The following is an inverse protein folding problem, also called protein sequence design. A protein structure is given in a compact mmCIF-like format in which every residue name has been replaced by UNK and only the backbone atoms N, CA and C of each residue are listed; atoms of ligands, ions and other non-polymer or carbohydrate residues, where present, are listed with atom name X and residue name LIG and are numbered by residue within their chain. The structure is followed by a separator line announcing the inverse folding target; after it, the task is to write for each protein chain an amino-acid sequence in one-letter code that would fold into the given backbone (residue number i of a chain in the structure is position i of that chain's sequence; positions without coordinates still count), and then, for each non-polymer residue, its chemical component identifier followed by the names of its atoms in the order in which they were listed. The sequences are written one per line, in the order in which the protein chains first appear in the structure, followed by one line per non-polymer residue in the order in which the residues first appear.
data_IF_270900467804
#
_entry.id   IF_270900467804
#
_cell.length_a   1.000
_cell.length_b   1.000
_cell.length_c   1.000
_cell.angle_alpha   90.00
_cell.angle_beta   90.00
_cell.angle_gamma   90.00
#
_symmetry.space_group_name_H-M   'P 1'
#
loop_
_entity.id
_entity.type
_entity.pdbx_description
1 polymer ?
#
# COMPACT_ATOMS: atom_id res chain seq x y z
N UNK A 1 -30.72 54.85 27.36
CA UNK A 1 -29.77 54.12 28.10
C UNK A 1 -28.49 53.90 27.49
N UNK A 2 -27.66 54.68 27.90
CA UNK A 2 -26.09 54.35 26.80
C UNK A 2 -25.53 53.86 27.56
N UNK A 3 -25.14 52.65 27.43
CA UNK A 3 -23.75 51.79 27.78
C UNK A 3 -22.46 52.24 26.98
N UNK A 4 -21.56 53.07 27.72
CA UNK A 4 -20.01 53.26 27.44
C UNK A 4 -19.12 52.03 27.57
N UNK A 5 -18.88 51.73 27.00
CA UNK A 5 -17.51 50.26 26.63
C UNK A 5 -16.04 51.24 26.94
N UNK A 6 -15.32 50.89 27.93
CA UNK A 6 -14.03 51.70 28.48
C UNK A 6 -12.98 50.80 27.86
N UNK A 7 -12.62 51.11 26.91
CA UNK A 7 -11.04 50.50 26.24
C UNK A 7 -10.19 50.50 26.86
N UNK A 8 -9.68 49.82 27.60
CA UNK A 8 -7.95 49.51 28.36
C UNK A 8 -7.46 49.97 27.39
N UNK A 9 -6.41 50.65 28.17
CA UNK A 9 -4.96 50.99 27.37
C UNK A 9 -3.99 50.47 27.51
N UNK A 10 -3.20 49.67 26.25
CA UNK A 10 -1.74 49.07 26.44
C UNK A 10 -0.88 49.07 28.12
N UNK A 11 -0.86 50.55 28.11
CA UNK A 11 0.11 50.97 29.21
C UNK A 11 -0.81 50.54 30.98
N UNK A 12 -1.89 50.08 31.30
CA UNK A 12 -2.55 49.49 32.12
C UNK A 12 -2.13 48.32 32.68
N UNK A 13 -1.72 47.41 31.54
CA UNK A 13 -1.42 46.03 31.97
C UNK A 13 0.58 45.76 32.61
N UNK A 14 1.08 46.84 32.25
CA UNK A 14 2.33 46.76 32.67
C UNK A 14 2.79 47.12 33.61
N UNK A 15 1.69 47.62 34.71
CA UNK A 15 2.31 47.67 36.24
C UNK A 15 1.62 46.79 37.22
N UNK A 16 1.28 45.77 36.73
CA UNK A 16 0.38 44.52 37.70
C UNK A 16 1.62 43.55 37.79
N UNK A 17 2.69 42.95 37.07
CA UNK A 17 3.20 42.25 36.73
C UNK A 17 5.01 42.33 38.19
N UNK A 18 5.04 43.01 38.90
CA UNK A 18 6.15 43.05 39.53
C UNK A 18 5.85 42.72 41.12
N UNK A 19 5.23 41.96 41.31
CA UNK A 19 5.37 41.43 42.55
C UNK A 19 4.69 39.95 43.17
N UNK A 20 5.27 39.00 42.37
CA UNK A 20 5.76 37.82 43.06
C UNK A 20 7.02 36.60 42.63
N UNK A 21 8.27 37.45 43.08
CA UNK A 21 9.77 36.25 42.68
C UNK A 21 10.74 36.24 43.92
N UNK A 22 10.05 35.61 45.11
CA UNK A 22 10.87 35.28 46.26
C UNK A 22 9.97 34.24 46.67
N UNK A 23 10.51 32.62 46.56
CA UNK A 23 10.47 31.08 46.68
C UNK A 23 10.89 30.63 46.18
N UNK A 24 12.27 30.06 46.63
CA UNK A 24 12.83 28.64 46.12
C UNK A 24 13.62 28.36 45.25
N UNK A 25 15.02 28.52 45.37
CA UNK A 25 16.11 28.09 45.06
C UNK A 25 16.10 26.74 45.62
N UNK A 26 15.73 25.55 44.99
CA UNK A 26 15.65 24.58 45.06
C UNK A 26 16.94 23.32 44.92
N UNK A 27 18.14 23.61 44.54
CA UNK A 27 19.37 23.15 44.03
C UNK A 27 18.69 21.92 43.64
N UNK A 28 18.62 21.83 42.27
CA UNK A 28 18.25 20.58 41.60
C UNK A 28 19.79 20.28 41.02
N UNK A 29 20.16 18.98 41.87
CA UNK A 29 21.49 18.48 41.24
C UNK A 29 21.40 18.14 39.46
N UNK A 30 22.45 17.91 39.14
CA UNK A 30 22.16 17.84 37.61
C UNK A 30 22.13 16.59 37.39
N UNK A 31 21.20 15.85 36.62
CA UNK A 31 20.51 14.59 36.36
C UNK A 31 21.60 14.46 35.56
N UNK A 32 22.22 13.59 35.78
CA UNK A 32 23.20 12.86 34.73
C UNK A 32 22.38 12.30 33.73
N UNK A 33 22.90 13.31 32.74
CA UNK A 33 22.67 12.78 30.96
C UNK A 33 23.04 11.60 30.82
N UNK A 34 22.49 10.62 30.90
CA UNK A 34 23.25 9.89 30.38
C UNK A 34 22.84 9.82 28.82
N UNK A 35 24.45 10.09 28.52
CA UNK A 35 24.93 10.32 27.18
C UNK A 35 25.11 9.04 26.63
N UNK A 36 24.03 8.72 25.75
CA UNK A 36 23.85 7.82 24.74
C UNK A 36 25.15 7.36 24.15
N UNK A 37 26.29 7.14 24.69
CA UNK A 37 27.04 6.99 23.76
C UNK A 37 26.36 6.18 21.94
N UNK A 38 26.39 7.34 21.16
CA UNK A 38 26.39 6.48 19.85
C UNK A 38 26.96 5.23 20.03
N UNK A 39 26.95 3.95 19.72
CA UNK A 39 27.56 3.05 19.21
C UNK A 39 28.34 3.73 18.09
N UNK A 40 29.17 3.42 18.01
CA UNK A 40 30.09 3.49 16.19
C UNK A 40 28.72 2.50 15.74
N UNK A 41 28.78 2.46 14.52
CA UNK A 41 27.62 1.87 13.42
C UNK A 41 28.77 0.64 12.99
N UNK A 42 28.19 -0.77 13.38
CA UNK A 42 28.67 -1.91 13.16
C UNK A 42 28.71 -2.29 11.66
N UNK A 43 30.03 -1.98 11.37
CA UNK A 43 30.38 -1.98 9.51
C UNK A 43 30.59 -3.69 9.53
N UNK A 44 29.17 -3.75 9.38
CA UNK A 44 28.74 -5.15 9.24
C UNK A 44 29.32 -4.97 7.69
N UNK A 45 30.71 -5.80 7.27
CA UNK A 45 31.27 -5.70 6.04
C UNK A 45 31.68 -7.47 5.70
N UNK A 46 30.98 -7.85 4.62
CA UNK A 46 31.52 -9.26 4.08
C UNK A 46 30.28 -10.10 4.61
N UNK A 47 29.02 -10.05 4.74
CA UNK A 47 28.01 -11.00 5.71
C UNK A 47 27.74 -11.46 4.38
N UNK A 48 27.71 -12.74 4.79
CA UNK A 48 27.07 -14.00 4.06
C UNK A 48 25.18 -13.66 4.04
N UNK A 49 24.76 -14.03 3.24
CA UNK A 49 23.28 -14.09 3.17
C UNK A 49 22.31 -14.32 1.99
N UNK A 50 21.04 -15.65 1.74
CA UNK A 50 20.83 -15.72 0.81
C UNK A 50 19.89 -14.91 0.08
N UNK A 51 19.25 -15.22 -1.01
CA UNK A 51 18.72 -14.12 -1.41
C UNK A 51 17.91 -14.95 -3.28
N UNK A 52 16.95 -14.40 -3.47
CA UNK A 52 16.60 -14.95 -4.66
C UNK A 52 17.35 -13.98 -5.79
N UNK A 53 17.58 -14.97 -6.86
CA UNK A 53 18.02 -13.72 -8.00
C UNK A 53 17.36 -13.97 -8.89
N UNK A 54 16.68 -12.87 -9.60
CA UNK A 54 15.37 -12.47 -10.86
C UNK A 54 16.66 -11.80 -11.88
N UNK A 55 16.61 -12.34 -13.42
CA UNK A 55 17.28 -11.63 -14.31
C UNK A 55 16.44 -11.01 -15.40
N UNK A 56 14.42 -11.10 -14.56
CA UNK A 56 13.77 -10.10 -15.61
C UNK A 56 13.14 -11.45 -16.16
N UNK A 57 11.82 -10.52 -16.54
CA UNK A 57 10.76 -11.60 -17.61
C UNK A 57 11.01 -11.81 -18.54
N UNK A 58 10.67 -12.95 -18.53
CA UNK A 58 11.64 -14.17 -19.77
C UNK A 58 12.68 -14.40 -19.82
N UNK A 59 13.67 -14.16 -18.83
CA UNK A 59 14.60 -14.60 -18.96
C UNK A 59 14.61 -15.67 -18.18
N UNK A 60 13.89 -16.35 -17.73
CA UNK A 60 13.80 -18.02 -16.73
C UNK A 60 13.76 -17.27 -15.14
N UNK A 61 13.04 -18.66 -14.36
CA UNK A 61 13.16 -19.05 -12.92
C UNK A 61 13.99 -17.94 -12.66
N UNK A 62 13.66 -17.42 -11.37
CA UNK A 62 14.84 -16.69 -10.38
C UNK A 62 15.25 -18.24 -9.74
N UNK A 63 16.47 -17.57 -9.60
CA UNK A 63 17.16 -18.71 -8.61
C UNK A 63 17.52 -17.94 -7.12
N UNK A 64 17.64 -19.44 -5.86
CA UNK A 64 18.47 -18.79 -4.48
C UNK A 64 20.17 -19.24 -5.08
N UNK A 65 20.45 -18.17 -4.42
CA UNK A 65 21.81 -18.04 -4.32
C UNK A 65 22.30 -17.29 -2.74
N UNK A 66 23.62 -17.92 -2.56
CA UNK A 66 24.43 -17.08 -1.54
C UNK A 66 25.14 -16.08 -2.07
N UNK A 67 24.92 -14.82 -1.32
CA UNK A 67 25.41 -13.76 -1.37
C UNK A 67 26.30 -13.35 -0.56
N UNK A 68 27.77 -12.12 -0.93
CA UNK A 68 28.32 -11.74 -0.06
C UNK A 68 27.56 -10.32 -0.35
N UNK A 69 26.89 -9.36 1.20
CA UNK A 69 27.06 -8.25 1.49
C UNK A 69 28.20 -7.17 1.14
N UNK A 70 27.84 -6.12 -0.15
CA UNK A 70 29.05 -5.01 0.41
C UNK A 70 28.65 -3.93 1.37
N UNK A 71 29.81 -3.10 1.28
CA UNK A 71 29.75 -2.23 2.70
C UNK A 71 28.78 -1.15 2.16
N UNK A 72 27.44 -1.03 3.26
CA UNK A 72 26.60 0.17 3.59
C UNK A 72 26.98 1.42 3.67
N UNK A 73 26.77 2.83 2.65
CA UNK A 73 27.47 3.74 2.64
C UNK A 73 25.64 4.50 3.19
N UNK A 74 26.33 6.27 3.39
CA UNK A 74 24.78 7.18 3.93
C UNK A 74 24.48 6.60 4.52
N UNK A 75 22.75 6.92 3.71
CA UNK A 75 21.61 6.52 4.65
C UNK A 75 20.81 5.31 4.06
N UNK A 76 22.01 3.89 3.87
CA UNK A 76 21.17 2.91 3.29
C UNK A 76 20.91 1.74 5.21
N UNK A 77 20.39 1.40 5.28
CA UNK A 77 20.08 0.95 6.23
C UNK A 77 19.75 -1.08 5.95
N UNK A 78 20.17 -2.33 6.52
CA UNK A 78 20.29 -3.18 6.59
C UNK A 78 19.30 -4.26 7.08
N UNK A 79 17.88 -4.62 7.06
CA UNK A 79 17.46 -5.07 7.72
C UNK A 79 17.01 -6.41 7.41
N UNK A 80 17.39 -7.24 8.48
CA UNK A 80 16.69 -8.68 9.02
C UNK A 80 15.68 -8.96 8.53
N UNK A 81 14.82 -10.02 7.26
CA UNK A 81 13.58 -10.00 7.34
C UNK A 81 13.16 -11.07 8.13
N UNK A 82 12.27 -11.12 8.53
CA UNK A 82 11.03 -11.37 9.43
C UNK A 82 10.01 -12.48 8.49
N UNK A 83 9.54 -11.18 7.71
CA UNK A 83 8.38 -11.59 6.45
C UNK A 83 8.04 -10.71 5.64
N UNK A 84 7.98 -11.42 3.99
CA UNK A 84 7.75 -10.73 3.45
C UNK A 84 6.41 -11.23 2.20
N UNK A 85 5.46 -10.19 1.64
CA UNK A 85 4.77 -10.97 0.92
C UNK A 85 4.95 -10.73 -0.52
N UNK A 86 4.01 -12.10 -1.16
CA UNK A 86 4.43 -12.72 -2.43
C UNK A 86 3.91 -11.54 -3.08
N UNK A 87 4.14 -10.45 -3.90
CA UNK A 87 3.19 -9.93 -4.12
C UNK A 87 2.81 -10.05 -6.02
N UNK A 88 1.92 -9.99 -6.44
CA UNK A 88 1.57 -10.29 -7.78
C UNK A 88 2.36 -9.76 -8.65
N UNK A 89 2.65 -8.00 -8.52
CA UNK A 89 3.15 -7.14 -9.55
C UNK A 89 4.46 -7.68 -9.69
N UNK A 90 5.18 -8.39 -8.98
CA UNK A 90 6.90 -9.53 -9.30
C UNK A 90 6.61 -10.65 -10.23
N UNK A 91 5.42 -11.07 -9.78
CA UNK A 91 5.13 -12.34 -11.29
C UNK A 91 6.05 -12.57 -12.27
N UNK A 92 6.03 -11.84 -13.26
CA UNK A 92 6.84 -12.24 -14.83
C UNK A 92 8.03 -12.12 -14.28
N UNK A 93 8.66 -10.88 -13.35
CA UNK A 93 10.24 -10.95 -13.20
C UNK A 93 10.52 -12.62 -12.08
N UNK A 94 10.10 -13.00 -11.42
CA UNK A 94 9.92 -13.78 -10.37
C UNK A 94 10.05 -15.20 -11.11
N UNK A 95 9.00 -15.42 -11.59
CA UNK A 95 8.67 -16.44 -13.05
C UNK A 95 9.03 -16.79 -14.10
N UNK A 96 10.21 -15.73 -14.50
CA UNK A 96 10.67 -15.67 -15.78
C UNK A 96 9.38 -15.54 -16.77
N UNK A 97 7.77 -15.42 -16.73
CA UNK A 97 6.69 -15.49 -17.52
C UNK A 97 6.91 -13.91 -17.95
N UNK A 98 6.48 -14.37 -19.73
CA UNK A 98 6.07 -13.46 -20.63
C UNK A 98 4.13 -13.20 -20.08
N UNK A 99 4.02 -11.33 -20.18
CA UNK A 99 2.27 -10.92 -19.78
C UNK A 99 1.88 -12.13 -20.91
N UNK A 100 0.57 -12.32 -20.81
CA UNK A 100 -0.44 -13.07 -21.20
C UNK A 100 -0.51 -11.85 -22.84
N UNK A 101 -0.68 -12.57 -23.64
CA UNK A 101 -1.17 -11.91 -25.11
C UNK A 101 -1.57 -11.07 -24.92
N UNK A 102 -2.53 -10.98 -24.68
CA UNK A 102 -3.64 -9.21 -24.42
C UNK A 102 -3.05 -8.23 -23.90
N UNK A 103 -2.94 -8.79 -22.84
CA UNK A 103 -1.98 -7.97 -21.96
C UNK A 103 -1.17 -7.35 -22.13
N UNK A 104 -0.09 -7.80 -23.55
CA UNK A 104 0.75 -7.88 -23.77
C UNK A 104 0.60 -6.45 -25.24
N UNK A 105 -0.37 -7.17 -25.78
CA UNK A 105 -1.41 -5.95 -26.58
C UNK A 105 -0.93 -5.22 -26.67
N UNK A 106 -1.53 -4.81 -25.47
CA UNK A 106 -2.22 -3.55 -25.48
C UNK A 106 -1.53 -2.66 -25.17
N UNK A 107 -1.80 -1.13 -25.84
CA UNK A 107 -1.20 -0.07 -26.23
C UNK A 107 -0.12 0.37 -24.90
N UNK A 108 1.07 0.44 -25.14
CA UNK A 108 1.84 0.80 -23.87
C UNK A 108 1.80 2.37 -23.46
N UNK A 109 1.27 2.92 -22.44
CA UNK A 109 0.70 4.03 -22.19
C UNK A 109 1.95 5.00 -22.85
N UNK A 110 1.13 6.32 -23.05
CA UNK A 110 2.58 7.93 -23.66
C UNK A 110 3.27 7.43 -22.42
N UNK A 111 2.87 7.44 -21.29
CA UNK A 111 3.77 7.66 -19.90
C UNK A 111 4.38 6.15 -19.23
N UNK A 112 5.63 6.39 -21.02
CA UNK A 112 6.36 4.53 -20.68
C UNK A 112 7.49 4.83 -19.26
N UNK A 113 7.45 3.68 -19.12
CA UNK A 113 7.73 3.42 -17.58
C UNK A 113 9.45 3.98 -17.87
N UNK A 114 9.55 4.86 -16.70
CA UNK A 114 11.19 5.19 -16.43
C UNK A 114 12.22 4.44 -17.24
N UNK A 115 12.98 5.34 -17.72
CA UNK A 115 13.93 5.04 -18.75
C UNK A 115 14.61 3.96 -17.88
N UNK A 116 14.75 3.71 -16.55
CA UNK A 116 15.56 2.78 -15.34
C UNK A 116 14.75 1.44 -15.50
N UNK A 117 13.49 1.42 -15.42
CA UNK A 117 12.92 0.28 -15.64
C UNK A 117 13.24 -0.79 -16.76
N UNK A 118 14.00 -0.45 -17.91
CA UNK A 118 14.53 -1.15 -19.29
C UNK A 118 15.71 -1.72 -18.58
N UNK A 119 16.87 -1.16 -18.12
CA UNK A 119 18.08 -1.54 -17.72
C UNK A 119 18.13 -2.70 -16.68
N UNK A 120 16.85 -2.78 -15.70
CA UNK A 120 17.07 -4.26 -14.73
C UNK A 120 17.00 -5.37 -15.10
N UNK A 121 16.17 -6.01 -16.76
CA UNK A 121 16.34 -6.72 -17.06
C UNK A 121 17.21 -7.60 -17.50
N UNK A 122 18.64 -7.31 -17.47
CA UNK A 122 19.81 -7.25 -17.47
C UNK A 122 20.57 -7.96 -16.66
N UNK A 123 20.27 -7.29 -15.20
CA UNK A 123 21.19 -7.26 -13.91
C UNK A 123 20.36 -8.55 -13.20
N UNK A 124 21.30 -8.59 -12.12
CA UNK A 124 21.09 -9.90 -11.13
C UNK A 124 20.27 -8.92 -10.03
N UNK A 125 19.18 -9.25 -9.53
CA UNK A 125 17.99 -8.83 -9.31
C UNK A 125 17.06 -9.65 -8.07
N UNK A 126 17.40 -8.69 -6.64
CA UNK A 126 16.49 -9.20 -5.56
C UNK A 126 15.27 -8.48 -6.03
N UNK A 127 14.21 -9.33 -5.67
CA UNK A 127 12.46 -9.04 -6.06
C UNK A 127 11.90 -8.43 -4.71
N UNK A 128 10.74 -8.07 -5.04
CA UNK A 128 10.36 -8.15 -3.96
C UNK A 128 10.12 -6.14 -3.47
N UNK A 129 9.12 -5.65 -3.03
CA UNK A 129 9.03 -4.18 -2.25
C UNK A 129 7.91 -3.96 -1.40
N UNK A 130 8.70 -4.75 -0.06
CA UNK A 130 8.00 -4.42 1.33
C UNK A 130 8.27 -5.64 1.84
N UNK A 131 8.44 -5.45 3.45
CA UNK A 131 8.73 -6.36 4.51
C UNK A 131 8.72 -6.17 5.52
N UNK A 132 8.78 -6.78 6.31
CA UNK A 132 9.07 -6.59 8.20
C UNK A 132 10.17 -7.40 8.66
N UNK A 133 10.94 -6.59 9.64
CA UNK A 133 12.00 -7.31 10.22
C UNK A 133 12.68 -6.40 10.90
N UNK A 134 14.37 -6.79 11.72
CA UNK A 134 15.01 -6.28 12.67
C UNK A 134 15.73 -5.68 11.75
N UNK A 135 16.47 -3.76 12.26
CA UNK A 135 17.42 -3.49 11.54
C UNK A 135 18.34 -4.19 12.12
N UNK A 136 19.40 -4.40 12.04
CA UNK A 136 21.06 -5.27 11.62
C UNK A 136 21.85 -4.03 11.58
N UNK A 137 22.01 -3.36 11.31
CA UNK A 137 22.96 -2.21 10.31
C UNK A 137 22.22 -0.59 9.78
N UNK A 138 23.03 0.44 9.90
CA UNK A 138 22.72 1.41 9.43
C UNK A 138 24.53 2.35 9.16
N UNK A 139 23.56 2.85 8.06
CA UNK A 139 25.31 3.68 7.56
C UNK A 139 25.08 5.00 8.17
N UNK A 140 26.18 6.09 7.83
CA UNK A 140 26.51 6.37 9.36
C UNK A 140 25.72 8.05 9.05
N UNK A 141 25.12 8.29 8.10
CA UNK A 141 23.53 9.15 7.80
C UNK A 141 22.42 8.78 8.26
N UNK A 142 21.93 7.96 8.69
CA UNK A 142 20.56 6.81 8.80
C UNK A 142 20.34 8.30 10.41
N UNK A 143 19.41 8.55 10.31
CA UNK A 143 18.89 9.08 11.50
C UNK A 143 17.58 8.85 12.27
N UNK A 144 16.66 7.92 11.73
CA UNK A 144 15.05 7.66 11.66
C UNK A 144 15.09 6.33 12.87
N UNK A 145 16.39 5.26 12.38
CA UNK A 145 16.05 3.79 13.19
C UNK A 145 18.04 3.55 13.85
N UNK A 146 17.57 2.76 14.46
CA UNK A 146 19.15 2.10 15.29
C UNK A 146 18.78 0.61 15.11
N UNK A 147 19.87 0.17 15.13
CA UNK A 147 20.30 -1.52 15.46
C UNK A 147 18.92 -1.83 16.38
N UNK A 148 18.87 -2.66 16.01
CA UNK A 148 17.82 -3.90 17.22
C UNK A 148 16.26 -3.02 16.79
N UNK A 149 16.17 -1.87 15.82
CA UNK A 149 14.84 -1.63 16.10
C UNK A 149 13.78 -2.57 15.05
N UNK A 150 12.53 -2.45 15.32
CA UNK A 150 11.41 -3.51 14.49
C UNK A 150 10.93 -2.79 13.44
N UNK A 151 10.78 -3.22 11.68
CA UNK A 151 11.02 -2.45 11.26
C UNK A 151 9.53 -2.78 10.19
N UNK A 152 8.84 -1.74 9.41
CA UNK A 152 8.54 -1.98 7.89
C UNK A 152 9.01 -1.53 7.08
N UNK A 153 9.55 -2.40 6.26
CA UNK A 153 10.06 -1.57 4.84
C UNK A 153 8.98 -1.51 3.67
N UNK A 154 8.61 -0.30 3.63
CA UNK A 154 7.36 0.13 2.18
C UNK A 154 7.67 -0.16 1.57
N UNK A 155 6.93 -0.39 0.38
CA UNK A 155 6.65 0.17 -0.86
C UNK A 155 6.45 1.03 -1.80
N UNK A 156 6.84 2.42 -0.88
CA UNK A 156 6.82 3.78 -0.71
C UNK A 156 7.87 4.50 -0.21
N UNK A 157 8.76 5.54 -0.32
CA UNK A 157 9.52 6.21 0.56
C UNK A 157 8.72 6.77 1.07
N UNK A 158 9.01 7.73 2.34
CA UNK A 158 8.64 9.07 2.96
C UNK A 158 9.95 9.62 3.75
N UNK A 159 10.36 10.66 2.75
CA UNK A 159 11.66 12.00 3.21
C UNK A 159 11.14 12.38 3.98
N UNK A 160 9.77 12.88 4.01
CA UNK A 160 9.64 13.60 4.88
C UNK A 160 9.90 15.68 4.72
N UNK A 161 11.01 15.43 3.46
CA UNK A 161 11.23 17.05 3.09
C UNK A 161 11.03 17.75 1.53
N UNK A 162 10.41 16.50 1.11
CA UNK A 162 9.85 16.84 -0.16
C UNK A 162 8.73 17.77 -0.51
N UNK A 163 8.52 18.33 -1.41
CA UNK A 163 7.63 19.15 -2.16
C UNK A 163 5.81 18.56 -1.90
N UNK A 164 5.86 17.17 -1.91
CA UNK A 164 4.81 16.07 -1.89
C UNK A 164 4.83 15.73 -0.75
N UNK A 165 5.54 15.39 0.18
CA UNK A 165 6.09 15.09 1.87
C UNK A 165 5.60 16.07 2.66
N UNK A 166 5.80 17.74 2.19
CA UNK A 166 5.36 18.92 3.17
C UNK A 166 4.02 19.24 2.52
N UNK A 167 3.30 18.43 2.04
CA UNK A 167 1.78 18.92 1.28
C UNK A 167 0.99 17.63 2.07
N UNK A 168 1.20 16.88 2.42
CA UNK A 168 0.39 15.21 3.51
C UNK A 168 0.33 14.69 1.72
N UNK A 169 0.93 14.69 1.17
CA UNK A 169 1.10 13.75 -0.06
C UNK A 169 2.39 12.71 -0.60
N UNK A 170 2.77 12.26 0.78
CA UNK A 170 3.96 11.40 1.09
C UNK A 170 3.63 9.77 0.54
N UNK A 171 2.65 9.25 -0.38
CA UNK A 171 2.32 8.58 -1.23
C UNK A 171 2.90 8.77 -2.90
N UNK A 172 3.22 10.13 -3.12
CA UNK A 172 3.74 10.38 -4.10
C UNK A 172 5.41 11.30 -3.71
N UNK A 173 6.46 10.62 -2.98
CA UNK A 173 6.91 11.14 -2.55
C UNK A 173 8.36 11.33 -3.77
N UNK A 174 8.57 12.34 -3.94
CA UNK A 174 9.65 12.51 -5.42
C UNK A 174 10.82 11.89 -4.98
N UNK A 175 11.36 11.55 -3.78
CA UNK A 175 12.41 10.41 -3.65
C UNK A 175 12.59 8.99 -4.43
N UNK A 176 10.96 8.77 -4.21
CA UNK A 176 11.23 7.36 -5.37
C UNK A 176 11.92 7.72 -6.87
N UNK A 177 11.56 9.42 -7.51
CA UNK A 177 11.91 9.33 -8.61
C UNK A 177 13.21 10.43 -8.51
N UNK A 178 13.84 10.85 -7.52
CA UNK A 178 15.12 10.65 -7.77
C UNK A 178 15.98 10.24 -7.26
N UNK A 179 16.03 8.91 -6.87
CA UNK A 179 16.80 8.18 -7.47
C UNK A 179 16.61 6.99 -8.85
N UNK A 180 17.25 7.78 -9.75
CA UNK A 180 17.30 7.26 -11.02
C UNK A 180 17.85 5.93 -11.43
N UNK A 181 17.84 5.77 -12.27
CA UNK A 181 18.18 4.59 -13.01
C UNK A 181 19.84 3.95 -13.55
N UNK A 182 20.34 5.53 -12.56
CA UNK A 182 21.86 5.69 -13.05
C UNK A 182 22.58 5.64 -11.78
N UNK A 183 21.77 5.74 -10.28
CA UNK A 183 22.01 5.86 -8.84
C UNK A 183 21.78 4.22 -8.40
N UNK A 184 21.52 3.42 -9.12
CA UNK A 184 21.48 1.74 -8.69
C UNK A 184 22.91 1.70 -8.32
N UNK A 185 22.94 1.26 -6.98
CA UNK A 185 24.31 0.80 -6.36
C UNK A 185 23.93 -0.60 -6.12
N UNK A 186 25.10 -1.48 -6.59
CA UNK A 186 24.87 -3.08 -6.07
C UNK A 186 24.84 -3.44 -4.55
N UNK A 187 24.41 -3.69 -3.92
CA UNK A 187 24.25 -4.42 -2.68
C UNK A 187 24.76 -5.51 -2.10
N UNK A 188 24.74 -6.65 -2.83
CA UNK A 188 25.73 -7.87 -2.49
C UNK A 188 26.64 -8.12 -4.06
N UNK A 189 27.55 -9.22 -4.04
CA UNK A 189 28.30 -9.68 -5.27
C UNK A 189 27.46 -11.51 -4.91
N UNK A 190 27.49 -11.77 -6.03
CA UNK A 190 27.48 -13.79 -6.47
C UNK A 190 28.86 -13.78 -6.13
N UNK A 191 28.72 -15.40 -5.96
CA UNK A 191 30.31 -16.06 -5.85
C UNK A 191 31.11 -15.72 -6.88
N UNK A 192 30.52 -15.29 -7.45
CA UNK A 192 31.28 -14.97 -9.12
C UNK A 192 31.53 -13.59 -9.24
N UNK A 193 31.29 -12.94 -8.36
CA UNK A 193 31.43 -11.91 -8.51
C UNK A 193 30.33 -10.81 -8.94
N UNK A 194 29.36 -11.22 -9.53
CA UNK A 194 28.38 -10.64 -10.76
C UNK A 194 28.05 -9.45 -9.45
N UNK A 195 27.33 -8.25 -9.95
CA UNK A 195 27.08 -7.23 -8.88
C UNK A 195 25.51 -7.64 -8.78
N UNK A 196 24.33 -7.68 -7.49
CA UNK A 196 23.41 -7.89 -6.98
C UNK A 196 22.51 -6.59 -6.71
N UNK A 197 21.65 -5.89 -7.29
CA UNK A 197 20.79 -5.09 -7.29
C UNK A 197 19.22 -5.73 -6.42
N UNK A 198 18.69 -5.01 -6.07
CA UNK A 198 17.28 -4.93 -5.31
C UNK A 198 16.33 -3.71 -6.26
N UNK A 199 15.68 -4.59 -6.42
CA UNK A 199 13.86 -4.11 -6.97
C UNK A 199 13.11 -2.79 -5.22
N UNK A 200 13.02 -1.72 -6.49
CA UNK A 200 12.02 -0.72 -5.41
C UNK A 200 13.18 -0.01 -4.58
N UNK A 201 14.35 -0.57 -4.23
CA UNK A 201 15.51 -0.42 -3.32
C UNK A 201 14.92 -1.04 -1.96
N UNK A 202 14.34 -2.32 -1.80
CA UNK A 202 13.98 -2.92 -1.10
C UNK A 202 14.79 -4.36 -1.56
N UNK A 203 14.11 -4.97 -2.30
CA UNK A 203 15.10 -6.63 -2.30
C UNK A 203 14.23 -7.85 -1.21
N UNK A 204 12.93 -7.45 -1.12
CA UNK A 204 12.34 -8.41 0.19
C UNK A 204 12.46 -10.14 -0.18
N UNK A 205 12.99 -10.67 -1.06
CA UNK A 205 13.33 -11.88 -0.98
C UNK A 205 14.34 -12.71 -1.02
N UNK A 206 14.82 -12.12 0.09
CA UNK A 206 15.74 -12.02 0.88
C UNK A 206 15.84 -12.39 2.25
N UNK A 207 16.64 -12.81 3.21
CA UNK A 207 17.21 -12.69 4.39
C UNK A 207 17.44 -11.36 4.72
N UNK A 208 18.14 -10.76 3.74
CA UNK A 208 18.90 -9.16 4.25
C UNK A 208 18.15 -8.34 3.09
N UNK A 209 17.20 -6.87 3.67
CA UNK A 209 16.51 -6.36 2.79
C UNK A 209 17.60 -5.19 2.71
N UNK A 210 18.22 -4.54 2.10
CA UNK A 210 19.01 -3.20 1.89
C UNK A 210 18.50 -2.44 1.03
N UNK A 211 18.26 -1.40 1.71
CA UNK A 211 17.25 -0.09 1.87
C UNK A 211 17.69 1.52 2.60
N UNK A 212 16.77 2.36 2.06
CA UNK A 212 17.14 3.75 2.43
C UNK A 212 16.18 4.03 3.90
N UNK A 213 17.02 4.97 4.93
CA UNK A 213 16.11 4.75 5.78
C UNK A 213 14.75 5.55 5.36
N UNK A 214 14.67 6.10 3.80
CA UNK A 214 13.38 6.96 3.57
C UNK A 214 11.97 5.71 3.31
N UNK A 215 11.89 4.60 3.24
CA UNK A 215 11.62 3.32 3.25
C UNK A 215 11.21 2.94 4.37
N UNK A 216 11.89 2.85 5.37
CA UNK A 216 11.98 2.38 6.99
C UNK A 216 11.18 3.13 7.70
N UNK A 217 10.00 2.27 8.05
CA UNK A 217 9.07 2.75 9.30
C UNK A 217 9.25 2.18 10.37
N UNK A 218 9.39 2.07 11.79
CA UNK A 218 9.51 1.85 13.33
C UNK A 218 8.18 1.52 13.08
N UNK A 219 8.47 0.24 13.62
CA UNK A 219 7.01 -0.70 14.49
C UNK A 219 7.03 -0.93 15.98
N UNK A 220 6.64 -0.79 16.68
CA UNK A 220 6.73 -1.04 18.43
C UNK A 220 5.72 -1.98 18.65
N UNK A 221 5.87 -3.10 18.00
CA UNK A 221 4.81 -3.97 18.43
C UNK A 221 5.64 -5.35 18.79
N UNK A 222 4.65 -6.53 19.77
CA UNK A 222 4.96 -7.74 19.60
C UNK A 222 3.89 -8.73 18.72
N UNK A 223 3.58 -8.15 17.67
CA UNK A 223 3.41 -9.13 16.75
C UNK A 223 3.98 -10.00 16.48
N UNK A 224 3.29 -11.20 15.73
CA UNK A 224 4.57 -12.17 15.46
C UNK A 224 4.00 -11.74 13.92
N UNK A 225 4.94 -11.91 13.34
CA UNK A 225 6.08 -11.99 12.53
C UNK A 225 4.96 -12.36 10.61
N UNK A 226 4.38 -13.39 10.73
CA UNK A 226 3.64 -13.36 9.85
C UNK A 226 2.09 -12.22 9.75
N UNK A 227 1.41 -12.20 11.01
CA UNK A 227 0.37 -11.03 10.50
C UNK A 227 1.06 -9.91 10.70
N UNK A 228 2.25 -9.48 11.46
CA UNK A 228 2.79 -8.17 11.03
C UNK A 228 3.07 -8.09 9.77
N UNK A 229 3.80 -8.99 8.64
CA UNK A 229 4.16 -9.00 7.38
C UNK A 229 2.86 -8.69 6.98
N UNK A 230 2.08 -9.33 7.00
CA UNK A 230 0.38 -9.16 6.02
C UNK A 230 0.09 -7.55 6.13
N UNK A 231 -0.03 -7.21 7.60
CA UNK A 231 -0.63 -6.31 7.83
C UNK A 231 0.19 -4.73 6.82
N UNK A 232 1.53 -4.87 7.44
CA UNK A 232 2.54 -4.34 6.34
C UNK A 232 2.88 -4.13 5.17
N UNK A 233 2.13 -5.51 4.42
CA UNK A 233 2.22 -5.57 2.97
C UNK A 233 2.04 -4.36 1.86
N UNK A 234 2.36 -4.66 1.09
CA UNK A 234 1.91 -3.75 0.12
C UNK A 234 0.84 -3.59 -0.33
N UNK A 235 0.24 -4.77 -0.79
CA UNK A 235 -1.66 -4.43 -0.78
C UNK A 235 -2.38 -4.44 0.30
N UNK A 236 -1.90 -4.95 2.28
CA UNK A 236 -2.58 -4.52 2.70
C UNK A 236 -2.46 -2.56 3.14
N UNK A 237 -1.20 -1.95 2.71
CA UNK A 237 -1.35 -0.74 2.89
C UNK A 237 -2.00 -0.02 2.01
N UNK A 238 -2.04 -0.34 0.76
CA UNK A 238 -2.60 0.27 -0.21
C UNK A 238 -3.98 -0.28 -0.29
N UNK A 239 -4.45 -1.21 0.20
CA UNK A 239 -6.17 -1.44 0.30
C UNK A 239 -6.57 -0.87 1.71
N UNK A 240 -5.91 -0.89 2.98
CA UNK A 240 -6.31 0.06 4.24
C UNK A 240 -5.77 1.85 3.76
N UNK A 241 -5.03 1.90 3.21
CA UNK A 241 -5.04 3.09 2.76
C UNK A 241 -5.83 4.06 1.67
N UNK A 242 -6.72 3.23 0.86
CA UNK A 242 -7.94 3.69 -0.01
C UNK A 242 -8.93 3.73 0.91
N UNK A 243 -9.40 2.78 1.67
CA UNK A 243 -10.21 2.96 2.72
C UNK A 243 -10.52 3.44 3.91
N UNK A 244 -9.49 3.52 4.40
CA UNK A 244 -9.05 4.57 6.22
C UNK A 244 -8.17 5.75 6.25
N UNK A 245 -7.67 5.77 5.03
CA UNK A 245 -6.72 7.02 5.58
C UNK A 245 -6.39 7.65 4.09
N UNK A 246 -7.41 7.34 2.91
CA UNK A 246 -6.91 8.41 1.74
C UNK A 246 -7.51 9.86 2.36
N UNK A 247 -6.36 10.70 1.76
CA UNK A 247 -6.74 12.09 1.80
C UNK A 247 -7.62 12.68 1.16
N UNK A 248 -8.27 12.09 0.30
CA UNK A 248 -8.98 12.97 -0.98
C UNK A 248 -10.09 12.43 -1.22
N UNK A 249 -10.23 10.82 -0.21
CA UNK A 249 -11.86 10.07 -0.56
C UNK A 249 -12.03 9.93 1.15
N UNK A 250 -13.36 10.01 1.49
CA UNK A 250 -13.32 10.05 2.82
C UNK A 250 -14.43 8.92 3.02
N UNK A 251 -14.50 7.52 3.48
CA UNK A 251 -15.46 6.73 3.92
C UNK A 251 -15.57 7.02 5.08
N UNK A 252 -17.63 7.23 5.21
CA UNK A 252 -17.50 8.01 6.48
C UNK A 252 -18.78 6.77 7.54
N UNK A 253 -19.24 6.99 8.40
CA UNK A 253 -19.94 5.81 8.96
C UNK A 253 -21.36 5.95 8.25
N UNK A 254 -21.87 5.18 7.80
CA UNK A 254 -22.96 4.86 6.96
C UNK A 254 -22.46 4.79 5.79
N UNK A 255 -21.76 5.45 5.07
CA UNK A 255 -21.04 4.99 3.52
C UNK A 255 -21.37 3.83 3.04
N UNK A 256 -21.78 3.97 2.00
CA UNK A 256 -21.66 3.20 0.93
C UNK A 256 -20.56 2.49 -0.12
N UNK A 257 -19.92 1.60 0.23
CA UNK A 257 -18.27 1.24 -0.56
C UNK A 257 -18.89 0.05 -1.68
N UNK A 258 -18.17 0.14 -3.04
CA UNK A 258 -17.77 -1.33 -3.15
C UNK A 258 -16.58 -1.14 -3.90
N UNK A 259 -16.30 -2.56 -4.07
CA UNK A 259 -14.77 -3.08 -3.99
C UNK A 259 -14.82 -3.69 -5.19
N UNK A 260 -13.91 -3.43 -6.73
CA UNK A 260 -13.76 -4.30 -8.00
C UNK A 260 -12.58 -5.00 -7.56
N UNK A 261 -12.54 -6.51 -7.42
CA UNK A 261 -11.36 -7.16 -6.74
C UNK A 261 -11.01 -7.65 -5.89
N UNK A 262 -11.17 -8.93 -5.15
CA UNK A 262 -11.05 -9.29 -4.32
C UNK A 262 -9.55 -10.54 -3.67
N UNK A 263 -8.98 -9.69 -4.69
CA UNK A 263 -7.45 -9.69 -3.93
C UNK A 263 -6.73 -9.79 -2.82
N UNK A 264 -6.10 -10.02 -2.02
CA UNK A 264 -5.22 -9.20 -0.75
C UNK A 264 -5.26 -7.75 -0.40
N UNK A 265 -5.31 -7.16 -1.47
CA UNK A 265 -5.41 -5.37 -1.39
C UNK A 265 -7.38 -5.24 -1.65
N UNK A 266 -8.02 -5.50 -2.10
CA UNK A 266 -9.50 -5.42 -1.91
C UNK A 266 -10.10 -6.06 -1.00
N UNK A 267 -9.32 -7.58 -0.47
CA UNK A 267 -9.94 -8.14 1.09
C UNK A 267 -9.64 -7.29 2.04
N UNK A 268 -8.57 -6.28 1.73
CA UNK A 268 -7.88 -5.11 2.80
C UNK A 268 -8.83 -3.83 2.88
N UNK A 269 -9.00 -3.45 1.75
CA UNK A 269 -9.91 -2.38 1.55
C UNK A 269 -11.36 -3.06 1.94
N UNK A 270 -11.91 -3.87 1.92
CA UNK A 270 -13.15 -4.65 2.30
C UNK A 270 -13.09 -4.33 3.96
N UNK A 271 -12.17 -4.70 4.63
CA UNK A 271 -11.73 -4.53 5.91
C UNK A 271 -11.56 -3.57 6.17
N UNK A 272 -10.82 -2.62 5.98
CA UNK A 272 -10.67 -1.14 6.18
C UNK A 272 -12.07 -0.19 5.82
N UNK A 273 -12.88 -0.76 4.59
CA UNK A 273 -14.44 0.23 4.59
C UNK A 273 -15.21 -0.42 5.94
N UNK A 274 -14.94 -1.58 6.10
CA UNK A 274 -15.83 -2.08 7.62
C UNK A 274 -15.02 -1.24 9.05
N UNK A 275 -13.97 -1.24 8.85
CA UNK A 275 -13.19 -0.08 10.13
C UNK A 275 -13.88 1.21 10.11
N UNK A 276 -13.81 2.03 9.16
CA UNK A 276 -14.17 3.39 8.55
C UNK A 276 -15.77 3.53 9.17
N UNK A 277 -16.23 2.15 9.32
CA UNK A 277 -17.78 1.86 9.62
C UNK A 277 -18.87 2.39 7.99
N UNK A 278 -18.43 1.83 7.33
CA UNK A 278 -19.24 1.76 6.08
C UNK A 278 -20.90 0.84 6.50
N UNK A 279 -21.67 1.42 5.78
CA UNK A 279 -22.94 0.69 6.20
C UNK A 279 -23.45 -0.67 5.29
N UNK A 280 -22.92 -0.21 3.97
CA UNK A 280 -22.77 -1.78 2.83
C UNK A 280 -21.58 -1.61 2.43
N UNK A 281 -20.87 -2.88 2.29
CA UNK A 281 -19.59 -3.20 1.55
C UNK A 281 -20.25 -4.15 0.70
N UNK A 282 -19.93 -3.89 -0.97
CA UNK A 282 -20.24 -4.75 -1.99
C UNK A 282 -18.92 -5.33 -2.97
N UNK A 283 -18.73 -6.58 -2.70
CA UNK A 283 -17.68 -6.86 -2.87
C UNK A 283 -17.48 -7.76 -4.38
N UNK A 284 -16.87 -7.31 -5.27
CA UNK A 284 -16.94 -7.77 -6.79
C UNK A 284 -15.59 -8.86 -7.26
N UNK A 285 -16.22 -10.09 -7.42
CA UNK A 285 -14.85 -11.03 -7.68
C UNK A 285 -14.95 -11.63 -8.06
N UNK A 286 -14.69 -12.34 -9.70
CA UNK A 286 -14.80 -13.96 -10.56
C UNK A 286 -14.18 -14.97 -9.50
N UNK A 287 -13.89 -14.94 -8.85
CA UNK A 287 -13.25 -15.99 -8.04
C UNK A 287 -14.13 -16.53 -7.07
N UNK A 288 -14.83 -17.83 -6.90
CA UNK A 288 -15.58 -17.73 -5.52
C UNK A 288 -15.23 -17.91 -4.05
N UNK A 289 -14.27 -18.65 -4.44
CA UNK A 289 -13.60 -18.64 -2.65
C UNK A 289 -13.01 -17.04 -2.41
N UNK A 290 -12.99 -16.97 -2.71
CA UNK A 290 -12.54 -14.98 -2.50
C UNK A 290 -13.48 -14.17 -2.22
N UNK A 291 -15.06 -14.29 -2.86
CA UNK A 291 -16.03 -13.75 -2.46
C UNK A 291 -16.83 -14.52 -1.01
N UNK A 292 -16.18 -15.59 -0.60
CA UNK A 292 -16.57 -15.86 0.21
C UNK A 292 -16.23 -15.61 1.26
N UNK A 293 -14.26 -15.01 1.26
CA UNK A 293 -13.22 -14.50 1.87
C UNK A 293 -13.57 -12.95 2.34
N UNK A 294 -14.48 -12.49 1.11
CA UNK A 294 -14.91 -11.07 1.39
C UNK A 294 -16.23 -10.87 2.33
N UNK A 295 -16.73 -12.22 2.44
CA UNK A 295 -17.82 -11.95 3.24
C UNK A 295 -17.30 -12.42 4.91
N UNK A 296 -16.66 -13.33 5.29
CA UNK A 296 -15.76 -12.96 6.28
C UNK A 296 -15.47 -12.16 7.04
N UNK A 297 -14.91 -11.19 6.06
CA UNK A 297 -13.96 -9.84 6.25
C UNK A 297 -14.45 -8.58 6.41
N UNK A 298 -16.06 -8.73 6.30
CA UNK A 298 -16.69 -7.49 6.53
C UNK A 298 -17.93 -7.66 4.84
N UNK A 299 -17.78 -8.22 4.18
CA UNK A 299 -18.38 -7.71 2.55
C UNK A 299 -19.90 -8.08 3.02
N UNK A 300 -20.91 -6.74 2.92
CA UNK A 300 -22.42 -7.29 3.23
C UNK A 300 -22.79 -7.55 2.19
N UNK A 301 -22.50 -7.58 0.97
CA UNK A 301 -22.92 -8.30 -0.32
C UNK A 301 -21.52 -8.71 -1.74
N UNK A 302 -21.70 -9.38 -2.04
CA UNK A 302 -21.13 -9.80 -3.03
C UNK A 302 -21.40 -10.60 -4.60
N UNK A 303 -20.52 -9.96 -5.36
CA UNK A 303 -21.54 -10.30 -6.59
C UNK A 303 -20.30 -11.15 -7.68
N UNK A 304 -20.52 -11.62 -8.62
CA UNK A 304 -19.66 -12.13 -9.63
C UNK A 304 -19.87 -11.48 -11.37
N UNK A 305 -18.61 -10.64 -11.43
CA UNK A 305 -18.77 -10.02 -12.68
C UNK A 305 -19.05 -10.81 -13.81
N UNK A 306 -18.58 -12.23 -14.18
CA UNK A 306 -18.93 -13.13 -15.11
C UNK A 306 -20.26 -13.51 -15.13
N UNK A 307 -21.28 -13.21 -14.01
CA UNK A 307 -22.73 -14.04 -13.76
C UNK A 307 -23.48 -12.73 -14.45
N UNK A 308 -22.88 -11.66 -14.18
CA UNK A 308 -23.95 -10.47 -14.62
C UNK A 308 -23.21 -9.28 -15.71
N UNK A 309 -22.12 -9.79 -16.42
CA UNK A 309 -21.29 -8.65 -16.26
C UNK A 309 -22.05 -7.79 -17.68
N UNK A 310 -23.01 -7.77 -17.89
CA UNK A 310 -24.29 -6.44 -18.71
C UNK A 310 -24.86 -6.11 -18.04
N UNK A 311 -24.95 -6.47 -16.74
CA UNK A 311 -25.86 -5.88 -15.51
C UNK A 311 -25.47 -5.61 -14.36
N UNK A 312 -23.87 -5.62 -14.18
CA UNK A 312 -22.79 -5.41 -13.01
C UNK A 312 -23.40 -3.95 -12.42
N UNK A 313 -22.94 -2.94 -13.00
CA UNK A 313 -23.41 -1.76 -12.62
C UNK A 313 -24.36 -1.40 -12.26
N UNK A 314 -25.86 -2.11 -12.85
CA UNK A 314 -27.14 -1.79 -12.40
C UNK A 314 -27.08 -2.56 -11.33
N UNK A 315 -26.87 -3.37 -11.01
CA UNK A 315 -26.90 -4.63 -9.38
C UNK A 315 -26.20 -3.60 -8.20
N UNK A 316 -24.96 -3.24 -8.80
CA UNK A 316 -24.76 -2.41 -8.03
C UNK A 316 -24.80 -1.42 -7.52
N UNK A 317 -25.62 -0.20 -8.43
CA UNK A 317 -26.16 0.45 -8.41
C UNK A 317 -27.62 0.26 -7.57
N UNK A 318 -28.63 -1.36 -7.58
CA UNK A 318 -29.63 -1.41 -6.69
C UNK A 318 -29.44 -1.48 -5.47
N UNK A 319 -28.45 -1.79 -5.27
CA UNK A 319 -27.60 -2.53 -3.85
C UNK A 319 -27.04 -1.08 -3.13
N UNK A 320 -26.87 0.06 -3.70
CA UNK A 320 -26.64 1.14 -3.41
C UNK A 320 -28.06 2.18 -3.03
N UNK A 321 -28.82 2.07 -2.47
CA UNK A 321 -29.99 2.64 -2.17
C UNK A 321 -30.31 3.19 -1.13
N UNK A 322 -30.22 4.70 -0.02
CA UNK A 322 -30.15 5.13 0.52
C UNK A 322 -31.32 5.21 1.41
N UNK A 323 -31.95 5.55 2.62
CA UNK A 323 -33.48 5.40 3.25
C UNK A 323 -34.18 6.62 2.76
N UNK A 324 -33.12 7.54 2.52
CA UNK A 324 -33.79 8.89 1.53
C UNK A 324 -34.86 8.76 0.30
N UNK A 325 -33.81 7.41 -0.30
CA UNK A 325 -34.51 7.92 -1.69
C UNK A 325 -35.71 6.80 -1.83
N UNK A 326 -36.47 6.72 -0.91
CA UNK A 326 -37.41 6.11 -0.51
C UNK A 326 -38.82 7.27 -0.19
N UNK A 327 -38.27 8.82 0.45
CA UNK A 327 -38.75 10.15 0.49
C UNK A 327 -39.10 10.57 -1.22
N UNK A 328 -38.05 9.88 -2.21
CA UNK A 328 -38.61 10.18 -3.76
C UNK A 328 -39.36 9.71 -4.08
N UNK A 329 -39.35 8.07 -3.99
CA UNK A 329 -39.92 7.01 -4.48
C UNK A 329 -41.52 7.49 -4.63
N UNK A 330 -41.92 8.14 -3.28
CA UNK A 330 -43.65 8.12 -3.42
C UNK A 330 -43.95 9.66 -3.89
N UNK A 331 -43.27 10.17 -4.42
CA UNK A 331 -43.53 11.34 -5.70
C UNK A 331 -42.99 11.42 -6.68
N UNK A 332 -43.37 10.77 -7.62
CA UNK A 332 -43.15 10.93 -9.27
C UNK A 332 -42.42 11.47 -9.97
N UNK A 333 -40.98 10.56 -9.85
CA UNK A 333 -40.00 10.33 -10.45
C UNK A 333 -40.61 9.82 -11.53
N UNK A 334 -40.77 10.36 -13.21
CA UNK A 334 -41.57 9.71 -14.53
C UNK A 334 -40.24 8.60 -15.00
N UNK A 335 -38.85 8.75 -14.66
CA UNK A 335 -37.91 7.91 -15.35
C UNK A 335 -37.21 7.16 -14.98
N UNK A 336 -37.82 6.46 -13.52
CA UNK A 336 -37.83 5.55 -12.68
C UNK A 336 -36.25 5.59 -12.29
N UNK A 337 -35.28 6.60 -12.85
CA UNK A 337 -34.17 6.81 -12.04
C UNK A 337 -33.89 7.48 -10.69
N UNK A 338 -33.69 6.73 -9.89
CA UNK A 338 -33.26 6.90 -8.56
C UNK A 338 -32.40 7.95 -8.27
N UNK A 339 -32.43 9.08 -8.02
CA UNK A 339 -31.38 9.95 -7.62
C UNK A 339 -30.02 9.70 -6.59
N UNK A 340 -28.93 9.56 -6.93
CA UNK A 340 -27.70 9.03 -5.97
C UNK A 340 -27.66 7.72 -5.81
N UNK A 341 -28.32 7.06 -6.68
CA UNK A 341 -28.24 5.63 -6.70
C UNK A 341 -26.38 5.58 -7.05
N UNK A 342 -26.25 4.46 -6.84
CA UNK A 342 -24.33 4.19 -6.76
C UNK A 342 -23.85 4.64 -5.29
N UNK A 343 -22.56 3.17 -5.28
CA UNK A 343 -21.62 3.41 -4.04
C UNK A 343 -21.51 4.77 -3.92
N UNK A 344 -21.26 5.48 -2.77
CA UNK A 344 -20.24 6.79 -2.54
C UNK A 344 -18.61 6.62 -2.78
N UNK A 345 -18.29 5.58 -2.30
CA UNK A 345 -16.85 4.92 -3.05
C UNK A 345 -16.58 4.07 -3.23
N UNK A 346 -16.13 3.67 -4.68
CA UNK A 346 -15.64 2.76 -5.05
C UNK A 346 -13.92 2.48 -5.58
N UNK A 347 -13.81 0.96 -4.92
CA UNK A 347 -12.55 1.15 -4.92
C UNK A 347 -11.81 0.08 -5.83
N UNK A 348 -11.00 0.27 -6.99
CA UNK A 348 -11.14 -0.69 -7.71
C UNK A 348 -9.13 -1.21 -7.70
N UNK A 349 -9.33 -2.74 -7.25
CA UNK A 349 -8.32 -3.21 -6.94
C UNK A 349 -7.93 -4.67 -7.60
N UNK A 350 -9.03 -4.51 -8.96
CA UNK A 350 -8.51 -5.96 -9.60
C UNK A 350 -7.40 -6.20 -10.43
N UNK A 351 -6.86 -4.84 -11.58
CA UNK A 351 -5.46 -4.84 -11.98
C UNK A 351 -5.69 -5.91 -13.45
N UNK A 352 -4.63 -5.95 -14.00
CA UNK A 352 -4.47 -6.74 -15.04
C UNK A 352 -3.87 -8.30 -14.77
N UNK A 353 -4.26 -9.25 -15.72
CA UNK A 353 -3.88 -10.55 -15.40
C UNK A 353 -2.13 -10.53 -16.11
N UNK A 354 -1.78 -11.04 -15.40
CA UNK A 354 -0.06 -10.86 -16.31
C UNK A 354 0.36 -12.07 -16.45
N UNK A 355 -0.78 -13.42 -15.69
CA UNK A 355 -0.87 -14.62 -15.90
C UNK A 355 -1.80 -15.52 -15.97
N UNK A 356 -2.53 -16.39 -16.87
CA UNK A 356 -3.69 -16.95 -17.09
C UNK A 356 -3.90 -17.43 -15.48
N UNK A 357 -5.02 -16.91 -14.90
CA UNK A 357 -5.48 -18.00 -13.63
C UNK A 357 -5.60 -18.93 -14.18
N UNK A 358 -5.64 -20.17 -13.43
CA UNK A 358 -5.92 -21.52 -12.69
C UNK A 358 -7.32 -21.65 -12.10
N UNK A 359 -7.59 -20.55 -12.27
CA UNK A 359 -9.26 -20.93 -11.06
C UNK A 359 -10.39 -19.15 -12.14
N UNK A 360 -11.44 -19.16 -11.93
CA UNK A 360 -12.33 -18.34 -12.48
C UNK A 360 -11.54 -17.16 -12.85
N UNK A 361 -11.69 -17.09 -14.19
CA UNK A 361 -10.79 -15.83 -14.91
C UNK A 361 -11.79 -14.31 -14.79
N UNK A 362 -11.44 -13.02 -14.61
CA UNK A 362 -11.89 -12.18 -15.13
C UNK A 362 -12.25 -11.84 -16.83
N UNK A 363 -13.54 -11.20 -16.61
CA UNK A 363 -14.33 -10.68 -17.65
C UNK A 363 -12.85 -10.22 -19.05
N UNK A 364 -12.20 -9.11 -18.72
CA UNK A 364 -11.02 -8.44 -19.27
C UNK A 364 -9.89 -8.64 -18.39
N UNK A 365 -9.07 -9.31 -19.50
CA UNK A 365 -7.43 -9.38 -18.02
C UNK A 365 -6.77 -8.28 -18.40
N UNK A 366 -7.23 -7.58 -19.10
CA UNK A 366 -6.30 -5.87 -19.06
C UNK A 366 -6.52 -5.30 -17.70
N UNK A 367 -7.97 -5.15 -17.03
CA UNK A 367 -8.12 -4.50 -16.16
C UNK A 367 -8.99 -3.28 -16.27
N UNK A 368 -9.00 -2.87 -17.68
CA UNK A 368 -9.82 -1.81 -18.43
C UNK A 368 -11.18 -1.85 -17.76
N UNK A 369 -11.39 -2.58 -18.10
CA UNK A 369 -13.12 -3.22 -18.24
C UNK A 369 -13.47 -3.20 -16.60
N UNK A 370 -13.06 -3.21 -15.68
CA UNK A 370 -13.11 -3.11 -13.94
C UNK A 370 -13.10 -1.66 -13.65
N UNK A 371 -12.13 -1.11 -14.19
CA UNK A 371 -12.10 0.64 -14.53
C UNK A 371 -13.40 1.52 -14.65
N UNK A 372 -13.54 1.21 -15.83
CA UNK A 372 -14.40 1.84 -16.61
C UNK A 372 -16.17 1.32 -15.87
N UNK A 373 -16.56 -0.10 -15.40
CA UNK A 373 -17.44 -0.47 -14.57
C UNK A 373 -16.75 0.41 -13.24
N UNK A 374 -15.76 0.36 -12.73
CA UNK A 374 -15.79 1.31 -11.34
C UNK A 374 -16.71 2.59 -11.65
N UNK A 375 -16.24 3.42 -12.40
CA UNK A 375 -16.40 4.61 -12.45
C UNK A 375 -17.99 4.94 -12.68
N UNK A 376 -18.74 3.90 -13.64
CA UNK A 376 -19.76 3.77 -14.12
C UNK A 376 -21.02 3.54 -12.88
N UNK A 377 -20.01 2.90 -11.87
CA UNK A 377 -20.91 2.30 -10.27
C UNK A 377 -20.98 3.87 -9.51
N UNK A 378 -20.26 4.55 -9.27
CA UNK A 378 -20.34 5.52 -8.53
C UNK A 378 -21.70 6.45 -8.74
N UNK A 379 -21.85 6.89 -7.79
CA UNK A 379 -22.94 7.50 -7.00
C UNK A 379 -22.87 9.31 -7.73
N UNK A 380 -23.86 9.96 -8.03
CA UNK A 380 -23.30 11.31 -8.03
C UNK A 380 -22.73 12.17 -7.01
N UNK A 381 -21.70 12.71 -7.39
CA UNK A 381 -20.56 13.43 -6.18
C UNK A 381 -19.78 12.36 -5.81
N UNK A 382 -19.63 11.02 -5.93
CA UNK A 382 -18.88 9.52 -5.19
C UNK A 382 -17.47 9.78 -6.11
N UNK A 383 -16.91 8.68 -5.31
CA UNK A 383 -15.36 9.13 -4.97
C UNK A 383 -15.18 7.36 -5.79
N UNK A 384 -14.34 7.92 -6.79
CA UNK A 384 -13.29 6.23 -7.52
C UNK A 384 -12.00 6.14 -7.20
N UNK A 385 -11.61 5.33 -6.44
CA UNK A 385 -9.94 5.50 -5.84
C UNK A 385 -9.46 4.11 -6.80
N UNK A 386 -8.73 4.47 -7.50
CA UNK A 386 -7.83 2.84 -8.60
C UNK A 386 -6.59 3.06 -7.89
N UNK A 387 -6.50 2.01 -6.77
CA UNK A 387 -5.14 1.08 -6.76
C UNK A 387 -4.53 -0.12 -7.18
N UNK A 388 -4.57 -0.52 -8.45
CA UNK A 388 -4.41 -1.54 -9.13
C UNK A 388 -3.51 -0.97 -10.36
N UNK A 389 -3.09 -2.03 -10.99
CA UNK A 389 -2.13 -2.06 -11.97
C UNK A 389 -2.74 -2.61 -13.42
N UNK A 390 -3.48 -1.15 -13.85
CA UNK A 390 -4.10 -1.59 -15.61
C UNK A 390 -3.44 -1.63 -16.84
N UNK A 391 -3.19 -2.20 -17.58
CA UNK A 391 -2.47 -2.01 -19.00
C UNK A 391 -3.23 -1.39 -20.30
N UNK A 392 -2.87 -0.53 -20.32
CA UNK A 392 -3.96 0.17 -21.76
C UNK A 392 -4.56 1.38 -21.29
N UNK A 393 -4.95 2.37 -22.20
CA UNK A 393 -5.89 3.34 -22.36
C UNK A 393 -7.10 3.34 -21.62
N UNK A 394 -7.43 3.83 -20.73
CA UNK A 394 -8.87 3.86 -20.08
C UNK A 394 -9.72 5.34 -20.64
N UNK A 395 -10.86 4.83 -21.78
CA UNK A 395 -11.70 5.29 -21.84
C UNK A 395 -13.35 5.55 -21.26
N UNK A 396 -13.76 6.90 -20.83
CA UNK A 396 -14.47 7.08 -20.10
C UNK A 396 -15.56 7.70 -20.46
N UNK A 397 -16.92 7.89 -20.19
CA UNK A 397 -18.07 8.77 -20.90
C UNK A 397 -17.98 9.83 -20.36
N UNK A 398 -17.75 10.71 -21.04
CA UNK A 398 -17.13 12.31 -21.15
C UNK A 398 -18.86 12.69 -20.03
N UNK A 399 -19.49 12.83 -20.44
CA UNK A 399 -20.80 13.14 -19.75
C UNK A 399 -20.89 12.89 -17.90
N UNK A 400 -20.33 12.29 -17.34
CA UNK A 400 -19.87 11.66 -16.04
C UNK A 400 -18.75 12.55 -15.38
N UNK A 401 -17.92 12.96 -16.48
CA UNK A 401 -17.17 13.66 -15.81
C UNK A 401 -17.68 15.70 -15.23
N UNK A 402 -18.78 15.62 -16.28
CA UNK A 402 -19.09 17.27 -15.81
C UNK A 402 -20.81 16.78 -14.67
N UNK A 403 -21.28 16.17 -15.09
CA UNK A 403 -22.73 16.13 -14.45
C UNK A 403 -23.14 14.82 -13.21
N UNK A 404 -22.02 13.66 -13.49
CA UNK A 404 -21.69 12.37 -12.69
C UNK A 404 -21.30 13.04 -11.49
N UNK A 405 -20.34 14.37 -11.54
CA UNK A 405 -19.22 15.07 -10.22
C UNK A 405 -18.47 13.72 -9.69
N UNK A 406 -18.23 12.82 -10.35
CA UNK A 406 -17.34 11.47 -9.61
C UNK A 406 -16.00 12.15 -9.18
N UNK A 407 -15.15 12.05 -8.52
CA UNK A 407 -13.93 12.74 -8.06
C UNK A 407 -12.97 10.99 -8.17
N UNK A 408 -12.16 11.00 -9.33
CA UNK A 408 -11.21 10.25 -9.54
C UNK A 408 -9.90 10.45 -8.47
N UNK A 409 -9.30 9.83 -7.17
CA UNK A 409 -7.95 9.44 -6.85
C UNK A 409 -6.69 8.37 -7.68
N UNK A 410 -5.82 8.66 -7.68
CA UNK A 410 -5.22 7.80 -7.74
C UNK A 410 -4.33 8.04 -7.01
N UNK A 411 -3.07 7.21 -6.32
CA UNK A 411 -2.36 7.14 -5.51
C UNK A 411 -1.22 5.78 -5.14
N UNK A 412 -0.38 6.07 -4.84
CA UNK A 412 1.21 4.71 -4.79
C UNK A 412 0.64 4.74 -3.16
N UNK A 413 0.66 2.97 -3.12
CA UNK A 413 -0.34 2.53 -1.75
C UNK A 413 -1.15 3.06 -0.99
N UNK A 414 -2.34 3.21 -2.13
CA UNK A 414 -3.82 3.85 -1.89
C UNK A 414 -4.36 4.86 -1.29
N UNK A 415 -2.91 5.90 -1.11
CA UNK A 415 -2.71 7.38 -0.98
C UNK A 415 -2.62 6.87 0.72
N UNK A 416 -1.52 6.38 0.92
CA UNK A 416 -1.03 6.03 1.91
C UNK A 416 0.17 6.97 2.61
N UNK A 417 0.08 7.70 4.07
CA UNK A 417 1.61 8.21 4.24
C UNK A 417 1.79 7.10 5.45
N UNK A 418 3.52 6.67 4.89
CA UNK A 418 3.37 5.66 5.50
C UNK A 418 3.92 5.50 7.06
N UNK A 419 4.96 6.34 7.12
CA UNK A 419 5.44 7.26 8.74
C UNK A 419 3.64 7.43 9.39
N UNK A 420 2.78 7.77 8.74
CA UNK A 420 1.77 8.18 10.20
C UNK A 420 1.03 7.26 9.88
N UNK A 421 0.30 6.35 8.57
CA UNK A 421 -0.71 5.51 8.43
C UNK A 421 -0.03 3.60 8.94
N UNK A 422 1.03 3.24 8.47
CA UNK A 422 1.53 2.02 8.76
C UNK A 422 1.39 1.59 10.14
N UNK A 423 2.53 2.49 11.48
CA UNK A 423 1.50 2.56 12.49
C UNK A 423 0.03 2.33 13.26
N UNK A 424 -0.99 2.90 12.27
CA UNK A 424 -1.78 2.99 12.90
C UNK A 424 -2.72 1.37 12.43
N UNK A 425 -2.11 1.11 11.17
CA UNK A 425 -2.38 -0.26 10.68
C UNK A 425 -1.89 -1.47 11.54
N UNK A 426 -0.55 -1.41 12.05
CA UNK A 426 -0.04 -1.94 13.11
C UNK A 426 -1.03 -1.86 14.34
N UNK A 427 -1.45 -1.23 14.76
CA UNK A 427 -2.21 -0.74 15.93
C UNK A 427 -3.67 -1.52 15.53
N UNK A 428 -4.38 -1.38 14.13
CA UNK A 428 -5.89 -2.10 13.98
C UNK A 428 -4.97 -3.69 14.03
N UNK A 429 -4.39 -4.10 13.83
CA UNK A 429 -3.80 -5.68 13.69
C UNK A 429 -3.82 -6.11 15.27
N UNK A 430 -3.09 -5.23 16.12
CA UNK A 430 -3.17 -5.39 17.52
C UNK A 430 -4.60 -5.62 18.29
N UNK A 431 -5.58 -4.84 17.96
CA UNK A 431 -6.93 -4.82 18.72
C UNK A 431 -7.72 -5.35 17.65
N UNK A 432 -7.14 -6.27 16.52
CA UNK A 432 -8.44 -7.74 15.93
C UNK A 432 -8.67 -6.69 15.09
N UNK A 433 -9.14 -5.68 14.87
CA UNK A 433 -10.12 -4.97 13.87
C UNK A 433 -9.49 -5.50 12.23
N UNK A 434 -8.27 -5.82 11.84
CA UNK A 434 -7.57 -6.41 11.07
C UNK A 434 -7.20 -7.86 11.05
N UNK A 435 -7.86 -8.60 9.96
CA UNK A 435 -8.15 -10.23 10.26
C UNK A 435 -6.96 -10.19 9.09
N UNK A 436 -5.28 -10.22 9.70
CA UNK A 436 -4.11 -10.78 8.76
C UNK A 436 -4.21 -12.25 8.41
N UNK A 437 -4.73 -13.29 9.29
CA UNK A 437 -4.50 -14.77 8.92
C UNK A 437 -5.27 -15.46 8.08
N UNK A 438 -6.96 -14.58 7.76
CA UNK A 438 -7.30 -15.02 6.92
C UNK A 438 -7.09 -14.87 5.36
N UNK A 439 -6.02 -13.16 5.67
CA UNK A 439 -5.37 -12.96 4.02
C UNK A 439 -4.03 -13.72 3.97
N UNK A 440 -3.30 -14.21 4.84
CA UNK A 440 -1.98 -15.18 4.23
C UNK A 440 -2.53 -16.49 4.68
N UNK A 441 -3.03 -17.07 3.30
CA UNK A 441 -3.40 -18.20 3.03
C UNK A 441 -2.30 -19.17 2.90
N UNK A 442 -0.67 -18.82 2.60
CA UNK A 442 0.48 -19.06 1.78
C UNK A 442 1.47 -18.78 2.97
N UNK A 443 1.88 -19.80 3.99
CA UNK A 443 3.27 -19.17 4.79
C UNK A 443 3.86 -20.44 4.19
N UNK A 444 5.47 -20.13 3.80
CA UNK A 444 6.11 -20.81 3.53
C UNK A 444 7.79 -20.31 3.66
N UNK A 445 9.20 -20.87 4.17
CA UNK A 445 10.15 -20.62 4.57
C UNK A 445 10.88 -19.94 3.12
N UNK A 446 11.63 -19.55 3.12
CA UNK A 446 12.40 -18.78 2.41
C UNK A 446 13.13 -19.88 1.15
N UNK A 447 13.06 -21.01 1.32
CA UNK A 447 13.97 -22.01 0.78
C UNK A 447 12.70 -21.86 -0.45
N UNK A 448 11.58 -21.67 -0.33
CA UNK A 448 10.10 -22.71 -0.77
C UNK A 448 9.35 -21.42 -1.38
N UNK A 449 9.58 -20.11 -1.44
CA UNK A 449 9.51 -18.84 -1.64
C UNK A 449 8.93 -19.17 -3.01
N UNK A 450 9.59 -19.60 -4.08
CA UNK A 450 9.42 -20.28 -5.72
C UNK A 450 7.83 -20.59 -5.87
N UNK A 451 7.46 -22.06 -5.15
CA UNK A 451 6.60 -22.47 -5.05
C UNK A 451 5.34 -22.07 -4.58
N UNK A 452 5.28 -21.37 -3.62
CA UNK A 452 4.18 -20.18 -3.22
C UNK A 452 3.94 -18.96 -3.87
N UNK A 453 5.02 -18.72 -4.86
CA UNK A 453 4.89 -17.87 -5.76
C UNK A 453 3.92 -17.96 -6.98
N UNK A 454 4.40 -19.50 -7.52
CA UNK A 454 3.49 -19.76 -8.40
C UNK A 454 1.96 -20.05 -8.18
N UNK A 455 1.26 -20.19 -6.61
CA UNK A 455 0.01 -20.23 -6.46
C UNK A 455 -0.22 -18.71 -6.47
N UNK A 456 0.77 -17.80 -6.26
CA UNK A 456 -0.08 -16.49 -5.95
C UNK A 456 0.11 -15.90 -8.09
N UNK A 457 0.79 -16.73 -8.35
CA UNK A 457 0.44 -16.05 -10.22
C UNK A 457 -0.73 -16.69 -10.78
N UNK A 458 -1.02 -17.88 -10.17
CA UNK A 458 -2.15 -18.78 -10.91
C UNK A 458 -3.45 -18.73 -10.16
N UNK A 459 -3.32 -17.40 -8.67
CA UNK A 459 -4.75 -17.42 -8.15
C UNK A 459 -4.88 -18.46 -7.33
N UNK A 460 -4.30 -19.07 -7.58
CA UNK A 460 -4.73 -20.70 -6.30
C UNK A 460 -4.95 -20.19 -4.75
N UNK A 461 -4.17 -18.80 -4.33
CA UNK A 461 -4.13 -18.49 -2.73
C UNK A 461 -4.49 -17.31 -3.04
N UNK A 462 -4.97 -16.78 -1.88
CA UNK A 462 -5.34 -15.29 -1.84
C UNK A 462 -3.79 -14.42 -1.57
N UNK A 463 -3.10 -14.80 -0.77
CA UNK A 463 -1.66 -14.38 -0.96
C UNK A 463 -0.50 -15.15 -0.21
N UNK A 464 0.43 -14.73 -0.95
CA UNK A 464 2.04 -15.94 0.26
C UNK A 464 2.76 -15.07 1.10
N UNK A 465 3.01 -15.63 2.27
CA UNK A 465 3.65 -14.54 3.32
C UNK A 465 5.60 -15.67 3.22
N UNK A 466 6.27 -15.32 2.75
CA UNK A 466 7.82 -15.73 2.90
C UNK A 466 8.36 -15.22 4.25
N UNK A 467 8.98 -16.63 4.87
CA UNK A 467 9.65 -15.84 6.52
C UNK A 467 10.84 -16.41 5.81
N UNK A 468 11.84 -15.48 6.81
CA UNK A 468 13.24 -15.99 6.51
C UNK A 468 13.81 -15.87 8.32
#
# INVERSE_FOLDING_TARGET
MSTRTRRLSRRGLLKRGALAASVGAALLAPSAVSTLSAQAPAVITRRRFKGWISRGAGTGRTTLHELTLRPITGRQVVVRTEATNLCYSNVGAVLGVQPDARVAAAPASALAAPAGVRRMNDMAVIQGHGGVGVVEAVGPEVRRVQVGDRVCVSGTPHCGSCYRCLRGRSDMCQFLSAIGADDLVPIADMPDGTPVFENSHIGGLAELMVTFEEWVVPVFTKAEAVPLGMVCSCVSVAGLGASVTHALAVIEPGSIVAVVGCGPLGLSAVQGARIAGASTIIAIDPVAARRDVARRVGATHVLDPNVDASTLVQRVRALSSWPTDRLWAGGRNPAGRRPGAGPDVVIEAAGADLVAPRVEASPDPTGILPVQQAYQMCGLGGHLITTSLVRGDITLPGTLFTIGGVTHHGGQAGGCSPMKDIPRFVEMLEKGQFDAKTLATTVVPLERMLEAYEDVAYRATITGIMTA
#
